data_IF_678981074706
#
_entry.id   IF_678981074706
#
_cell.length_a   1.000
_cell.length_b   1.000
_cell.length_c   1.000
_cell.angle_alpha   90.00
_cell.angle_beta   90.00
_cell.angle_gamma   90.00
#
_symmetry.space_group_name_H-M   'P 1'
#
loop_
_entity.id
_entity.type
_entity.pdbx_description
1 polymer ?
#
# COMPACT_ATOMS: atom_id res chain seq x y z
N UNK A 1 1.81 -11.08 -20.63
CA UNK A 1 0.71 -10.69 -20.17
C UNK A 1 0.54 -9.22 -20.98
N UNK A 2 -0.55 -9.08 -21.87
CA UNK A 2 -0.89 -7.69 -21.81
C UNK A 2 -1.78 -7.35 -20.75
N UNK A 3 -1.56 -6.43 -19.51
CA UNK A 3 -2.29 -5.96 -18.73
C UNK A 3 -3.93 -5.01 -19.12
N UNK A 4 -4.69 -5.90 -19.13
CA UNK A 4 -5.69 -5.35 -19.56
C UNK A 4 -5.99 -4.17 -19.12
N UNK A 5 -6.07 -2.58 -19.26
CA UNK A 5 -6.31 -1.63 -18.45
C UNK A 5 -7.29 -0.93 -19.33
N UNK A 6 -8.23 0.04 -18.80
CA UNK A 6 -9.13 0.70 -19.05
C UNK A 6 -8.70 2.68 -18.96
N UNK A 7 -8.84 3.18 -20.26
CA UNK A 7 -8.31 4.94 -20.11
C UNK A 7 -9.24 5.39 -19.47
N UNK A 8 -9.34 6.17 -18.04
CA UNK A 8 -10.34 6.57 -17.21
C UNK A 8 -10.00 8.12 -17.64
N UNK A 9 -11.31 9.25 -17.32
CA UNK A 9 -10.54 10.70 -17.37
C UNK A 9 -10.83 11.08 -15.85
N UNK A 10 -9.91 12.33 -15.45
CA UNK A 10 -10.08 12.81 -14.29
C UNK A 10 -10.49 14.17 -14.67
N UNK A 11 -11.56 14.60 -13.72
CA UNK A 11 -12.17 16.03 -13.71
C UNK A 11 -11.45 16.81 -12.82
N UNK A 12 -11.40 17.92 -12.86
CA UNK A 12 -10.56 19.02 -12.29
C UNK A 12 -12.03 19.51 -11.41
N UNK A 13 -12.00 19.42 -10.06
CA UNK A 13 -13.16 20.03 -9.33
C UNK A 13 -12.91 20.86 -8.03
N UNK A 14 -13.47 22.13 -8.27
CA UNK A 14 -13.61 23.02 -7.22
C UNK A 14 -15.15 22.42 -6.11
N UNK A 15 -14.81 22.40 -4.98
CA UNK A 15 -15.88 22.06 -3.81
C UNK A 15 -15.47 23.23 -2.59
N UNK A 16 -16.81 23.75 -2.84
CA UNK A 16 -16.63 24.40 -1.93
C UNK A 16 -17.33 24.17 -0.26
N UNK A 17 -16.43 24.19 0.77
CA UNK A 17 -17.06 23.45 2.38
C UNK A 17 -17.51 24.53 2.99
N UNK A 18 -17.18 25.83 2.57
CA UNK A 18 -17.92 27.11 3.68
C UNK A 18 -17.57 28.51 2.49
N UNK A 19 -18.45 29.31 3.07
CA UNK A 19 -18.17 31.01 1.82
C UNK A 19 -16.58 31.30 1.82
N UNK A 20 -15.50 30.40 2.77
CA UNK A 20 -14.35 31.43 2.79
C UNK A 20 -13.34 29.97 2.39
N UNK A 21 -13.98 29.04 2.10
CA UNK A 21 -12.66 27.68 2.02
C UNK A 21 -13.33 26.77 0.85
N UNK A 22 -12.92 27.18 -0.67
CA UNK A 22 -13.05 26.06 -1.88
C UNK A 22 -11.55 25.30 -1.77
N UNK A 23 -11.84 23.83 -2.03
CA UNK A 23 -10.35 23.08 -2.27
C UNK A 23 -10.81 22.61 -3.79
N UNK A 24 -9.96 22.91 -4.31
CA UNK A 24 -9.25 22.55 -6.03
C UNK A 24 -8.84 21.19 -5.80
N UNK A 25 -9.17 20.04 -6.54
CA UNK A 25 -8.82 18.88 -6.45
C UNK A 25 -8.99 18.02 -7.43
N UNK A 26 -8.50 16.73 -8.06
CA UNK A 26 -8.82 15.84 -9.22
C UNK A 26 -9.65 14.94 -9.11
N UNK A 27 -10.62 14.10 -9.31
CA UNK A 27 -11.82 13.25 -9.31
C UNK A 27 -11.85 12.44 -10.39
N UNK A 28 -12.31 11.60 -10.70
CA UNK A 28 -12.62 10.63 -12.00
C UNK A 28 -14.46 10.94 -12.33
N UNK A 29 -14.37 11.17 -13.43
CA UNK A 29 -15.95 11.29 -13.73
C UNK A 29 -17.13 10.30 -13.02
N UNK A 30 -16.77 9.09 -12.63
CA UNK A 30 -17.96 8.65 -11.52
C UNK A 30 -17.86 8.37 -10.32
N UNK A 31 -17.06 9.34 -9.56
CA UNK A 31 -17.04 10.05 -8.48
C UNK A 31 -17.50 11.29 -8.47
N UNK A 32 -17.81 12.32 -9.70
CA UNK A 32 -18.47 13.54 -9.51
C UNK A 32 -19.94 13.38 -8.60
N UNK A 33 -20.85 12.26 -8.77
CA UNK A 33 -21.85 12.09 -8.43
C UNK A 33 -21.99 11.77 -6.36
N UNK A 34 -20.92 11.33 -6.18
CA UNK A 34 -20.64 10.58 -5.07
C UNK A 34 -20.35 12.44 -4.26
N UNK A 35 -19.58 13.29 -5.11
CA UNK A 35 -18.86 14.32 -3.89
C UNK A 35 -20.48 15.50 -4.14
N UNK A 36 -21.47 15.40 -5.02
CA UNK A 36 -22.50 16.17 -4.97
C UNK A 36 -23.37 15.40 -3.75
N UNK A 37 -23.40 14.53 -3.44
CA UNK A 37 -24.21 13.85 -2.55
C UNK A 37 -23.19 13.87 -0.91
N UNK A 38 -22.28 14.31 -0.90
CA UNK A 38 -21.33 14.58 -0.12
C UNK A 38 -21.37 16.05 0.62
N UNK A 39 -20.95 16.79 -0.17
CA UNK A 39 -21.16 18.19 -0.65
C UNK A 39 -22.27 19.30 -0.67
N UNK A 40 -23.50 18.72 -1.17
CA UNK A 40 -24.38 19.38 -1.96
C UNK A 40 -23.92 20.01 -3.13
N UNK A 41 -24.79 19.17 -4.54
CA UNK A 41 -24.63 19.88 -5.87
C UNK A 41 -24.45 21.36 -5.67
N UNK A 42 -24.96 22.16 -5.06
CA UNK A 42 -24.42 23.58 -5.48
C UNK A 42 -23.41 23.90 -4.94
N UNK A 43 -22.26 23.28 -4.04
CA UNK A 43 -21.06 23.26 -3.58
C UNK A 43 -20.42 22.59 -4.50
N UNK A 44 -20.62 22.42 -5.30
CA UNK A 44 -19.48 21.84 -6.77
C UNK A 44 -19.19 22.24 -7.88
N UNK A 45 -18.33 22.51 -8.43
CA UNK A 45 -17.94 23.06 -9.59
C UNK A 45 -16.85 22.57 -10.37
N UNK A 46 -17.44 21.82 -11.57
CA UNK A 46 -16.21 21.14 -12.47
C UNK A 46 -15.66 22.70 -13.44
N UNK A 47 -14.19 22.43 -13.07
CA UNK A 47 -13.51 23.78 -13.67
C UNK A 47 -12.78 23.20 -15.07
N UNK A 48 -12.62 21.69 -15.07
CA UNK A 48 -11.95 21.07 -16.03
C UNK A 48 -12.95 19.54 -16.37
N UNK A 49 -13.49 18.85 -17.37
CA UNK A 49 -13.76 17.80 -17.65
C UNK A 49 -13.05 17.09 -18.36
N UNK A 50 -12.05 17.37 -18.76
CA UNK A 50 -10.35 16.56 -18.84
C UNK A 50 -9.26 17.13 -18.75
N UNK A 51 -8.98 16.93 -17.46
CA UNK A 51 -7.58 17.11 -16.97
C UNK A 51 -6.48 16.65 -17.36
N UNK A 52 -7.06 15.47 -17.04
CA UNK A 52 -6.24 13.86 -17.46
C UNK A 52 -6.97 13.14 -17.69
N UNK A 53 -5.87 11.96 -18.32
CA UNK A 53 -6.36 11.10 -18.66
C UNK A 53 -5.47 9.81 -17.93
N UNK A 54 -6.12 8.63 -17.28
CA UNK A 54 -4.82 7.71 -16.65
C UNK A 54 -5.26 5.87 -16.84
N UNK A 55 -4.52 5.52 -16.87
CA UNK A 55 -5.13 4.09 -17.42
C UNK A 55 -5.35 3.21 -16.06
N UNK A 56 -6.42 2.97 -16.01
CA UNK A 56 -6.39 2.35 -14.57
C UNK A 56 -6.49 0.56 -15.21
N UNK A 57 -6.42 -0.60 -14.35
CA UNK A 57 -6.57 -1.83 -14.01
C UNK A 57 -8.05 -2.37 -14.74
N UNK A 58 -7.90 -3.00 -15.65
CA UNK A 58 -9.64 -3.48 -16.00
C UNK A 58 -10.07 -4.34 -15.25
N UNK A 59 -10.27 -3.84 -13.81
CA UNK A 59 -11.30 -4.63 -12.68
C UNK A 59 -12.15 -3.50 -11.88
N UNK A 60 -13.38 -3.81 -12.13
CA UNK A 60 -14.09 -2.78 -11.52
C UNK A 60 -14.50 -3.58 -9.59
N UNK A 61 -13.88 -4.30 -9.30
CA UNK A 61 -14.15 -4.71 -8.12
C UNK A 61 -12.66 -4.36 -7.30
N UNK A 62 -11.65 -4.08 -8.05
CA UNK A 62 -10.59 -3.38 -7.34
C UNK A 62 -11.03 -2.18 -7.48
N UNK A 63 -11.45 -1.50 -8.53
CA UNK A 63 -12.11 -0.06 -8.16
C UNK A 63 -13.23 0.17 -7.29
N UNK A 64 -14.58 -0.31 -7.56
CA UNK A 64 -15.49 -0.07 -6.08
C UNK A 64 -14.48 -0.24 -4.66
N UNK A 65 -13.89 -1.58 -4.74
CA UNK A 65 -13.03 -1.58 -3.36
C UNK A 65 -11.88 -0.23 -3.10
N UNK A 66 -11.28 0.42 -4.04
CA UNK A 66 -10.97 1.71 -3.95
C UNK A 66 -11.83 3.11 -3.85
N UNK A 67 -13.15 2.94 -4.36
CA UNK A 67 -13.87 3.97 -3.77
C UNK A 67 -14.72 4.01 -2.10
N UNK A 68 -14.53 2.76 -1.80
CA UNK A 68 -15.04 2.13 -0.42
C UNK A 68 -14.24 2.42 0.49
N UNK A 69 -12.71 2.40 0.44
CA UNK A 69 -11.16 2.78 0.84
C UNK A 69 -11.26 4.42 0.96
N UNK A 70 -11.24 4.99 -0.26
CA UNK A 70 -11.25 6.48 -0.67
C UNK A 70 -11.90 7.19 0.30
N UNK A 71 -13.32 6.96 0.39
CA UNK A 71 -14.71 7.37 1.19
C UNK A 71 -14.73 7.27 2.49
N UNK A 72 -14.65 5.84 3.13
CA UNK A 72 -14.43 5.02 4.29
C UNK A 72 -15.66 4.67 4.91
N UNK A 73 -15.70 4.46 6.05
CA UNK A 73 -17.10 4.05 6.84
C UNK A 73 -18.05 5.02 6.71
N UNK A 74 -17.76 6.50 6.72
CA UNK A 74 -18.50 7.20 7.17
C UNK A 74 -19.58 7.70 5.49
N UNK A 75 -18.73 7.49 4.25
CA UNK A 75 -19.79 7.99 3.16
C UNK A 75 -19.74 6.28 2.42
N UNK A 76 -19.56 5.44 2.93
CA UNK A 76 -19.98 4.57 2.33
C UNK A 76 -21.64 4.44 2.36
N UNK A 77 -21.93 4.42 2.77
CA UNK A 77 -23.80 4.65 2.35
C UNK A 77 -24.19 5.21 1.57
N UNK A 78 -23.29 6.33 0.51
CA UNK A 78 -23.29 7.50 -0.56
C UNK A 78 -22.71 6.33 -1.29
N UNK A 79 -21.31 5.91 -1.29
CA UNK A 79 -20.74 5.36 -2.91
C UNK A 79 -21.81 4.27 -2.54
N UNK A 80 -22.10 3.66 -2.22
CA UNK A 80 -23.75 2.27 -2.36
C UNK A 80 -25.51 2.95 -3.01
N UNK A 81 -25.50 4.06 -2.72
CA UNK A 81 -26.54 5.27 -3.03
C UNK A 81 -26.10 4.91 -4.43
N UNK A 82 -24.96 5.70 -5.52
CA UNK A 82 -24.28 6.16 -6.50
C UNK A 82 -23.90 4.54 -7.28
N UNK A 83 -23.80 3.49 -6.51
CA UNK A 83 -23.56 2.35 -7.22
C UNK A 83 -24.10 1.27 -6.47
N UNK A 84 -25.86 0.73 -6.76
CA UNK A 84 -26.30 -0.04 -5.64
C UNK A 84 -26.04 -1.20 -5.72
N UNK A 85 -25.49 -1.66 -7.06
CA UNK A 85 -25.09 -3.06 -7.54
C UNK A 85 -23.51 -2.89 -7.21
N UNK A 86 -22.70 -2.17 -6.64
CA UNK A 86 -21.01 -2.23 -6.12
C UNK A 86 -20.65 -2.19 -7.62
N UNK A 87 -20.00 -3.09 -7.16
CA UNK A 87 -18.91 -3.76 -8.36
C UNK A 87 -19.49 -3.87 -9.63
N UNK A 88 -20.82 -4.59 -9.93
CA UNK A 88 -21.48 -4.32 -10.93
C UNK A 88 -21.84 -3.19 -11.70
N UNK A 89 -22.06 -1.91 -11.26
CA UNK A 89 -22.16 -0.80 -11.43
C UNK A 89 -20.82 -0.03 -12.11
N UNK A 90 -20.21 0.48 -11.18
CA UNK A 90 -18.81 0.29 -11.26
C UNK A 90 -17.93 -0.42 -12.77
N UNK A 91 -18.23 -1.59 -13.06
CA UNK A 91 -17.85 -2.18 -14.20
C UNK A 91 -18.55 -1.65 -15.00
N UNK A 92 -19.95 -1.35 -15.12
CA UNK A 92 -20.70 -1.57 -16.58
C UNK A 92 -20.03 0.73 -16.72
N UNK A 93 -20.13 1.27 -15.51
CA UNK A 93 -20.26 2.87 -15.71
C UNK A 93 -18.46 3.38 -16.47
N UNK A 94 -17.49 2.40 -16.01
CA UNK A 94 -15.98 2.46 -16.50
C UNK A 94 -15.62 1.59 -17.76
N UNK A 95 -16.96 0.57 -18.57
CA UNK A 95 -16.70 -0.14 -19.39
C UNK A 95 -15.57 -1.30 -18.64
N UNK A 96 -15.05 -1.18 -17.57
CA UNK A 96 -14.32 -3.04 -16.79
C UNK A 96 -15.03 -3.89 -17.01
N UNK A 97 -14.19 -5.08 -17.18
CA UNK A 97 -15.01 -6.58 -16.63
C UNK A 97 -14.89 -6.06 -14.75
N UNK A 98 -15.54 -6.39 -14.34
CA UNK A 98 -16.60 -6.69 -12.93
C UNK A 98 -15.27 -7.42 -12.34
N UNK A 99 -14.39 -8.10 -12.62
CA UNK A 99 -13.53 -8.73 -12.04
C UNK A 99 -13.89 -9.99 -11.38
N UNK A 100 -12.73 -10.80 -10.56
CA UNK A 100 -12.65 -11.09 -9.91
C UNK A 100 -11.95 -10.08 -8.64
N UNK A 101 -12.24 -10.35 -7.05
CA UNK A 101 -11.49 -9.36 -5.81
C UNK A 101 -10.20 -10.42 -5.94
N UNK A 102 -9.37 -10.03 -7.15
CA UNK A 102 -7.61 -10.29 -7.09
C UNK A 102 -6.82 -9.25 -6.95
N UNK A 103 -7.50 -9.25 -5.33
CA UNK A 103 -6.40 -8.41 -4.24
C UNK A 103 -4.51 -9.09 -4.28
N UNK A 104 -4.05 -9.45 -5.77
CA UNK A 104 -2.74 -9.23 -5.38
C UNK A 104 -2.45 -7.94 -4.61
N UNK A 105 -2.42 -7.70 -3.45
CA UNK A 105 -1.46 -6.72 -2.72
C UNK A 105 -0.54 -5.58 -3.30
N UNK A 106 -0.71 -4.76 -3.94
CA UNK A 106 0.30 -3.98 -4.58
C UNK A 106 1.05 -4.27 -3.15
N UNK A 107 1.50 -4.40 -2.51
CA UNK A 107 2.76 -4.52 -1.48
C UNK A 107 3.29 -3.05 -1.85
N UNK A 108 3.00 -2.08 -1.26
CA UNK A 108 3.61 -0.74 -1.14
C UNK A 108 4.93 -0.79 -2.08
N UNK A 109 4.61 -0.26 -3.51
CA UNK A 109 5.46 -0.27 -4.38
C UNK A 109 6.09 1.12 -4.17
N UNK A 110 6.96 1.19 -3.46
CA UNK A 110 8.05 1.89 -3.14
C UNK A 110 9.08 2.23 -4.78
N UNK A 111 8.46 3.40 -5.37
CA UNK A 111 9.15 4.43 -5.94
C UNK A 111 9.94 4.27 -5.56
N UNK A 112 11.00 3.93 -5.54
CA UNK A 112 12.44 4.26 -5.65
C UNK A 112 12.61 4.94 -6.73
N UNK A 113 12.45 6.73 -7.00
CA UNK A 113 12.44 7.30 -7.27
C UNK A 113 13.97 7.56 -7.58
N UNK A 114 14.58 6.63 -8.29
CA UNK A 114 16.20 6.87 -9.09
C UNK A 114 15.91 7.78 -9.89
N UNK A 115 16.15 8.88 -10.10
CA UNK A 115 16.53 9.44 -11.00
C UNK A 115 17.53 9.19 -12.17
N UNK A 116 17.79 9.02 -13.25
CA UNK A 116 18.37 8.19 -14.12
C UNK A 116 19.77 9.13 -14.01
N UNK A 117 20.79 7.75 -13.56
CA UNK A 117 22.08 7.96 -13.04
C UNK A 117 22.77 8.77 -13.88
N UNK A 118 23.25 10.29 -13.60
CA UNK A 118 23.80 11.36 -14.87
C UNK A 118 25.29 10.53 -14.97
N UNK A 119 25.65 11.01 -16.06
CA UNK A 119 27.41 9.78 -16.86
C UNK A 119 27.79 10.84 -16.10
N UNK A 120 28.81 9.88 -15.42
CA UNK A 120 30.22 9.65 -14.94
C UNK A 120 30.31 9.68 -13.32
N UNK A 121 29.21 9.49 -11.99
CA UNK A 121 29.49 9.05 -10.89
C UNK A 121 29.49 7.74 -10.52
N UNK A 122 30.78 7.30 -10.77
CA UNK A 122 31.22 6.03 -9.96
C UNK A 122 31.05 6.36 -8.26
N UNK A 123 30.32 5.38 -7.76
CA UNK A 123 29.91 4.58 -6.21
C UNK A 123 30.11 5.32 -5.46
N UNK A 124 28.68 6.13 -4.58
CA UNK A 124 29.01 6.33 -3.18
C UNK A 124 27.60 6.52 -3.04
N UNK A 125 26.67 5.86 -2.60
CA UNK A 125 25.34 6.10 -1.75
C UNK A 125 25.50 5.71 -0.71
N UNK A 126 25.21 7.55 0.12
CA UNK A 126 24.62 7.80 0.52
C UNK A 126 24.50 7.39 1.93
N UNK A 127 24.76 8.41 3.12
CA UNK A 127 25.20 8.81 4.46
C UNK A 127 24.56 9.85 4.49
N UNK A 128 23.78 10.73 5.85
CA UNK A 128 23.06 11.58 6.11
C UNK A 128 21.83 11.88 5.12
N UNK A 129 20.74 12.36 6.06
CA UNK A 129 20.03 13.45 7.42
C UNK A 129 18.96 12.74 7.40
N UNK A 130 18.31 12.03 8.87
CA UNK A 130 18.69 12.43 10.72
C UNK A 130 17.92 13.27 10.77
N UNK A 131 16.81 13.30 11.46
CA UNK A 131 16.19 13.44 12.53
C UNK A 131 15.36 12.72 13.31
N UNK A 132 14.60 12.82 14.54
CA UNK A 132 15.32 12.30 15.87
C UNK A 132 14.39 11.95 16.76
N UNK A 133 14.71 11.51 18.10
CA UNK A 133 16.48 10.79 18.71
C UNK A 133 15.87 8.91 18.49
N UNK A 134 16.67 8.38 19.62
CA UNK A 134 17.85 8.51 20.46
C UNK A 134 17.61 7.46 21.38
N UNK A 135 18.88 7.02 21.66
CA UNK A 135 19.20 5.40 22.91
C UNK A 135 20.94 4.94 21.88
N UNK A 136 21.84 5.39 22.35
CA UNK A 136 22.84 4.77 22.54
C UNK A 136 23.05 3.07 22.49
N UNK A 137 24.49 3.14 21.37
CA UNK A 137 24.83 1.76 21.73
C UNK A 137 24.15 0.56 21.97
N UNK A 138 24.61 -0.79 20.87
CA UNK A 138 26.22 -1.13 21.14
C UNK A 138 26.44 -1.83 19.32
N UNK A 139 27.86 -1.83 19.42
CA UNK A 139 28.29 -2.65 18.02
C UNK A 139 27.79 -4.26 17.62
N UNK A 140 26.94 -4.95 16.78
CA UNK A 140 27.31 -6.25 16.49
C UNK A 140 27.00 -6.39 14.92
N UNK A 141 27.66 -7.21 14.40
CA UNK A 141 27.88 -7.69 12.70
C UNK A 141 26.60 -7.81 12.16
N UNK A 142 26.75 -7.63 11.14
CA UNK A 142 25.21 -8.29 9.78
C UNK A 142 25.55 -9.26 9.93
N UNK A 143 24.77 -10.42 10.97
CA UNK A 143 24.60 -11.74 10.84
C UNK A 143 23.14 -11.79 9.92
N UNK A 144 23.33 -12.36 8.63
CA UNK A 144 22.02 -12.77 8.02
C UNK A 144 20.95 -12.99 8.47
N UNK A 145 19.58 -12.06 8.85
CA UNK A 145 18.51 -12.07 9.54
C UNK A 145 17.60 -13.14 8.88
N UNK A 146 17.56 -14.74 9.56
CA UNK A 146 16.63 -15.13 9.26
C UNK A 146 15.58 -15.15 9.62
N UNK A 147 14.40 -15.42 8.61
CA UNK A 147 12.90 -15.05 8.54
C UNK A 147 12.31 -15.81 10.31
N UNK A 148 11.25 -14.91 10.61
CA UNK A 148 9.73 -15.62 11.38
C UNK A 148 10.06 -16.93 11.12
N UNK A 149 10.07 -17.57 10.39
CA UNK A 149 9.26 -18.75 10.08
C UNK A 149 10.88 -19.96 9.62
N UNK A 150 11.91 -19.31 8.86
CA UNK A 150 13.29 -20.12 8.75
C UNK A 150 13.65 -20.47 10.03
N UNK A 151 13.40 -19.38 11.26
CA UNK A 151 13.86 -20.18 12.57
C UNK A 151 13.17 -20.87 13.28
N UNK A 152 11.54 -20.99 13.19
CA UNK A 152 11.15 -22.05 13.61
C UNK A 152 11.27 -23.31 12.86
N UNK A 153 11.69 -23.27 11.51
CA UNK A 153 11.99 -24.70 10.86
C UNK A 153 13.45 -25.35 10.92
N UNK A 154 14.18 -24.70 11.66
CA UNK A 154 15.69 -24.78 12.00
C UNK A 154 15.83 -25.22 13.32
N UNK A 155 14.62 -24.39 14.29
CA UNK A 155 14.70 -24.86 15.70
C UNK A 155 14.09 -26.39 15.98
N UNK A 156 12.76 -26.88 14.81
CA UNK A 156 12.61 -27.97 14.96
C UNK A 156 13.28 -28.54 14.03
N UNK A 157 14.06 -28.77 13.43
CA UNK A 157 14.99 -29.53 12.92
C UNK A 157 16.46 -29.65 13.95
N UNK A 158 16.77 -28.81 15.04
CA UNK A 158 17.32 -28.82 15.69
C UNK A 158 16.85 -30.04 16.91
N UNK A 159 15.58 -30.09 17.09
CA UNK A 159 15.23 -31.24 18.35
C UNK A 159 15.10 -29.78 19.48
N UNK A 160 14.55 -28.52 19.00
CA UNK A 160 14.49 -26.86 20.43
C UNK A 160 13.05 -27.36 20.01
N UNK A 161 11.95 -27.44 21.33
CA UNK A 161 10.56 -27.25 21.61
C UNK A 161 10.42 -25.77 21.71
N UNK A 162 9.58 -24.64 20.82
CA UNK A 162 9.47 -23.48 20.88
C UNK A 162 7.78 -23.75 20.84
N UNK A 163 7.32 -22.48 22.08
CA UNK A 163 6.08 -22.12 21.15
C UNK A 163 5.41 -21.37 19.96
N UNK A 164 4.08 -22.41 19.97
CA UNK A 164 3.89 -21.58 18.74
C UNK A 164 3.23 -20.35 17.89
N UNK A 165 3.40 -19.25 18.86
CA UNK A 165 3.53 -17.95 19.15
C UNK A 165 4.73 -17.15 19.98
N UNK A 166 5.64 -17.91 19.82
CA UNK A 166 6.68 -16.88 20.09
C UNK A 166 7.09 -15.88 19.23
N UNK A 167 7.81 -14.55 19.81
CA UNK A 167 8.16 -13.23 19.04
C UNK A 167 9.36 -13.98 18.34
N UNK A 168 9.83 -13.44 17.58
CA UNK A 168 10.98 -13.54 16.90
C UNK A 168 12.52 -13.30 17.40
N UNK A 169 12.53 -12.34 18.54
CA UNK A 169 13.58 -12.07 19.76
C UNK A 169 13.22 -13.35 20.51
N UNK A 170 12.19 -14.65 21.09
CA UNK A 170 12.60 -15.23 21.83
C UNK A 170 13.25 -17.06 20.89
N UNK A 171 13.22 -17.13 19.66
CA UNK A 171 13.26 -17.70 18.59
C UNK A 171 14.88 -17.80 18.30
N UNK A 172 15.26 -16.09 18.01
CA UNK A 172 16.33 -16.07 17.84
C UNK A 172 17.05 -16.56 18.60
N UNK A 173 17.48 -16.01 20.42
CA UNK A 173 17.81 -16.65 21.14
C UNK A 173 17.85 -18.06 21.60
N UNK A 174 16.90 -18.89 21.18
CA UNK A 174 16.56 -20.34 21.22
C UNK A 174 17.67 -20.65 20.20
N UNK A 175 17.47 -20.13 19.13
CA UNK A 175 18.50 -20.31 18.14
C UNK A 175 19.78 -20.38 17.79
N UNK A 176 20.25 -19.04 18.30
CA UNK A 176 21.70 -18.82 18.86
C UNK A 176 22.38 -19.80 20.21
N UNK A 177 21.26 -20.02 21.02
CA UNK A 177 21.63 -21.02 22.10
C UNK A 177 22.15 -22.30 21.42
N UNK A 178 20.84 -23.10 20.37
CA UNK A 178 20.88 -24.20 19.88
C UNK A 178 22.48 -24.24 18.92
N UNK A 179 22.56 -23.40 18.51
CA UNK A 179 24.23 -23.12 17.71
C UNK A 179 25.21 -23.10 18.68
N UNK A 180 25.19 -21.79 19.87
CA UNK A 180 26.24 -22.22 20.63
C UNK A 180 26.46 -23.63 21.76
N UNK A 181 25.25 -24.20 21.74
CA UNK A 181 25.41 -25.55 22.55
C UNK A 181 26.15 -27.00 21.21
N UNK A 182 25.56 -26.36 20.37
CA UNK A 182 26.56 -27.50 18.82
C UNK A 182 27.95 -26.78 19.20
N UNK A 183 28.14 -25.92 18.98
CA UNK A 183 29.63 -25.59 19.10
C UNK A 183 30.60 -26.00 20.49
N UNK A 184 29.48 -26.37 21.41
CA UNK A 184 30.21 -25.91 22.79
C UNK A 184 30.85 -27.59 23.36
N UNK A 185 30.21 -28.83 22.36
CA UNK A 185 30.92 -29.76 23.08
C UNK A 185 32.06 -31.00 22.08
N UNK A 186 33.22 -29.92 22.71
CA UNK A 186 34.58 -30.60 21.82
C UNK A 186 35.97 -30.20 23.00
N UNK A 187 36.09 -30.66 23.96
CA UNK A 187 37.37 -30.56 24.79
C UNK A 187 37.90 -30.13 26.03
N UNK A 188 38.19 -30.86 27.06
CA UNK A 188 39.46 -30.63 27.88
C UNK A 188 39.15 -29.69 29.41
#
# INVERSE_FOLDING_TARGET
MSNDTVVVTLQQIAIQRSSEVTITDSFFEHEVPILELIHGEDNITVLNDDYHAIELPNNGAQEYQRLVTKYGDKYRPIVDQVFPRGIADVAKELGMVQGRDTFSKQSEAVVESRLPARPGQKGRQQSANAAQAGGTADVSEEQPELSHAELREELTRLGVEHKGNAPKAELQALYDAAQAGAHGTLGG
#
